data_IF_364148319788
#
_entry.id   IF_364148319788
#
_cell.length_a   1.000
_cell.length_b   1.000
_cell.length_c   1.000
_cell.angle_alpha   90.00
_cell.angle_beta   90.00
_cell.angle_gamma   90.00
#
_symmetry.space_group_name_H-M   'P 1'
#
loop_
_entity.id
_entity.type
_entity.pdbx_description
1 polymer ?
#
# COMPACT_ATOMS: atom_id res chain seq x y z
N UNK A 1 37.05 30.02 13.52
CA UNK A 1 37.31 29.04 12.79
C UNK A 1 35.52 29.08 12.19
N UNK A 2 36.05 29.77 10.76
CA UNK A 2 34.74 29.81 9.50
C UNK A 2 34.01 28.63 9.55
N UNK A 3 32.51 28.85 10.17
CA UNK A 3 31.34 27.62 10.11
C UNK A 3 31.73 27.06 7.92
N UNK A 4 31.30 25.94 8.54
CA UNK A 4 30.99 25.38 7.33
C UNK A 4 29.93 25.80 6.31
N UNK A 5 30.44 26.69 5.35
CA UNK A 5 28.94 27.68 4.47
C UNK A 5 28.32 26.26 3.64
N UNK A 6 27.51 26.38 3.95
CA UNK A 6 26.27 25.86 2.93
C UNK A 6 26.47 26.43 1.32
N UNK A 7 27.19 25.66 0.55
CA UNK A 7 27.60 26.59 -0.92
C UNK A 7 26.67 25.75 -1.91
N UNK A 8 25.89 26.77 -2.60
CA UNK A 8 24.81 26.19 -3.73
C UNK A 8 25.71 25.83 -4.94
N UNK A 9 25.67 24.03 -5.20
CA UNK A 9 26.48 23.78 -6.07
C UNK A 9 26.56 23.72 -7.54
N UNK A 10 25.49 24.77 -8.03
CA UNK A 10 24.93 25.51 -9.18
C UNK A 10 26.01 26.97 -9.53
N UNK A 11 25.17 27.71 -8.40
CA UNK A 11 26.79 29.03 -8.77
C UNK A 11 27.84 29.24 -7.86
N UNK A 12 27.86 28.26 -6.84
CA UNK A 12 29.31 28.46 -5.76
C UNK A 12 28.88 29.65 -4.92
N UNK A 13 27.61 30.34 -4.86
CA UNK A 13 27.02 31.30 -3.85
C UNK A 13 26.89 30.96 -2.81
N UNK A 14 26.92 31.39 -1.43
CA UNK A 14 26.55 30.89 -0.04
C UNK A 14 24.70 31.02 -0.18
N UNK A 15 24.46 29.26 0.52
CA UNK A 15 23.25 29.23 0.66
C UNK A 15 22.56 30.26 1.52
N UNK A 16 23.31 30.62 2.75
CA UNK A 16 23.17 31.01 4.13
C UNK A 16 22.08 32.73 4.11
N UNK A 17 22.57 32.90 2.66
CA UNK A 17 22.24 34.51 2.75
C UNK A 17 20.35 34.70 2.56
N UNK A 18 19.87 33.34 1.97
CA UNK A 18 18.66 33.16 1.34
C UNK A 18 18.10 31.82 2.07
N UNK A 19 17.05 31.67 3.03
CA UNK A 19 16.64 31.09 4.37
C UNK A 19 15.94 29.91 3.37
N UNK A 20 15.95 29.73 2.22
CA UNK A 20 15.24 28.60 1.49
C UNK A 20 16.42 28.14 0.77
N UNK A 21 16.91 26.57 1.51
CA UNK A 21 17.55 25.67 0.83
C UNK A 21 17.40 24.38 0.32
N UNK A 22 17.71 23.54 -1.23
CA UNK A 22 17.09 22.66 -0.94
C UNK A 22 18.44 21.35 -1.21
N UNK A 23 18.15 20.36 -0.39
CA UNK A 23 18.93 19.57 -0.14
C UNK A 23 18.84 18.32 -1.25
N UNK A 24 19.19 17.74 -1.85
CA UNK A 24 19.50 16.63 -2.58
C UNK A 24 19.65 15.07 -2.01
N UNK A 25 18.75 14.47 -1.85
CA UNK A 25 18.42 12.97 -0.55
C UNK A 25 19.68 12.24 -0.83
N UNK A 26 20.30 12.11 -2.42
CA UNK A 26 21.15 11.02 -2.39
C UNK A 26 22.53 11.74 -2.27
N UNK A 27 22.57 13.09 -2.66
CA UNK A 27 24.26 13.65 -3.14
C UNK A 27 24.39 14.62 -1.73
N UNK A 28 23.46 15.34 -1.40
CA UNK A 28 23.32 15.37 0.16
C UNK A 28 23.90 17.48 -0.47
N UNK A 29 24.12 17.50 -1.44
CA UNK A 29 24.29 18.98 -2.13
C UNK A 29 23.04 19.82 -2.06
N UNK A 30 24.08 20.74 -1.30
CA UNK A 30 22.54 22.17 -1.49
C UNK A 30 22.57 23.00 -3.23
N UNK A 31 21.36 23.75 -2.87
CA UNK A 31 20.97 24.20 -4.25
C UNK A 31 19.75 25.31 -3.53
N UNK A 32 20.23 26.68 -4.36
CA UNK A 32 18.77 27.34 -4.17
C UNK A 32 17.87 27.32 -5.11
N UNK A 33 16.58 27.56 -4.79
CA UNK A 33 14.94 27.21 -5.31
C UNK A 33 15.17 27.90 -6.79
N UNK A 34 16.39 28.79 -6.92
CA UNK A 34 15.78 29.82 -8.02
C UNK A 34 17.29 29.10 -9.06
N UNK A 35 18.45 28.73 -8.86
CA UNK A 35 19.25 27.82 -9.82
C UNK A 35 18.88 26.61 -9.79
N UNK A 36 17.74 26.32 -9.46
CA UNK A 36 17.21 24.88 -9.66
C UNK A 36 15.71 25.23 -10.37
N UNK A 37 15.58 26.60 -10.63
CA UNK A 37 14.22 26.35 -11.41
C UNK A 37 13.31 26.32 -10.64
N UNK A 38 12.90 25.69 -9.35
CA UNK A 38 11.80 25.42 -8.50
C UNK A 38 10.70 26.86 -8.93
N UNK A 39 9.36 26.66 -8.40
CA UNK A 39 8.63 27.62 -7.99
C UNK A 39 8.55 27.55 -7.17
N UNK A 40 7.71 28.33 -6.34
CA UNK A 40 7.96 29.14 -4.69
C UNK A 40 6.84 28.11 -4.30
N UNK A 41 6.05 27.93 -4.95
CA UNK A 41 4.40 27.04 -4.39
C UNK A 41 5.40 25.38 -4.69
N UNK A 42 6.07 25.28 -4.95
CA UNK A 42 6.82 23.89 -4.90
C UNK A 42 7.68 23.93 -4.40
N UNK A 43 8.52 24.77 -3.67
CA UNK A 43 8.91 25.32 -2.39
C UNK A 43 9.02 25.24 -1.02
N UNK A 44 7.59 25.77 -0.96
CA UNK A 44 6.87 26.04 0.35
C UNK A 44 6.06 24.35 0.36
N UNK A 45 5.51 23.43 -0.08
CA UNK A 45 5.60 21.93 -0.28
C UNK A 45 6.49 21.17 0.27
N UNK A 46 7.84 21.27 0.20
CA UNK A 46 8.96 20.86 0.08
C UNK A 46 8.96 21.43 1.63
N UNK A 47 8.95 22.15 1.86
CA UNK A 47 9.53 22.55 3.30
C UNK A 47 8.09 22.13 4.66
N UNK A 48 7.25 22.38 4.15
CA UNK A 48 5.94 21.47 4.92
C UNK A 48 5.78 20.20 4.90
N UNK A 49 6.06 19.91 4.03
CA UNK A 49 5.72 18.10 4.25
C UNK A 49 7.02 17.39 4.35
N UNK A 50 7.12 16.37 5.08
CA UNK A 50 8.62 15.74 5.28
C UNK A 50 8.32 14.33 4.85
N UNK A 51 7.69 14.21 3.55
CA UNK A 51 7.68 12.91 3.27
C UNK A 51 8.41 12.95 1.79
N UNK A 52 7.87 14.76 1.33
CA UNK A 52 8.44 15.27 0.39
C UNK A 52 10.22 15.15 0.18
N UNK A 53 10.85 14.45 -1.07
CA UNK A 53 12.28 14.39 -1.13
C UNK A 53 12.52 14.78 -2.44
N UNK A 54 13.49 15.75 -2.34
CA UNK A 54 14.22 16.41 -3.59
C UNK A 54 15.43 15.70 -4.31
N UNK A 55 15.57 15.71 -5.25
CA UNK A 55 16.98 15.05 -6.22
C UNK A 55 16.67 15.36 -7.16
N UNK A 56 18.67 16.14 -7.31
CA UNK A 56 19.14 16.95 -8.40
C UNK A 56 19.12 16.09 -9.72
N UNK A 57 18.92 16.65 -10.75
CA UNK A 57 18.72 15.91 -12.10
C UNK A 57 19.85 14.98 -11.78
N UNK A 58 20.96 15.00 -11.48
CA UNK A 58 21.68 14.12 -11.77
C UNK A 58 21.64 12.55 -11.06
N UNK A 59 21.00 12.75 -9.92
CA UNK A 59 20.40 11.88 -9.05
C UNK A 59 18.92 11.29 -9.22
N UNK A 60 18.01 12.00 -9.88
CA UNK A 60 16.74 11.90 -10.23
C UNK A 60 16.42 10.65 -11.03
N UNK A 61 17.64 10.08 -11.58
CA UNK A 61 16.99 8.59 -12.18
C UNK A 61 17.44 7.39 -11.20
N UNK A 62 18.53 7.54 -10.46
CA UNK A 62 18.74 7.02 -9.49
C UNK A 62 17.54 6.61 -8.54
N UNK A 63 17.44 8.10 -7.65
CA UNK A 63 15.99 8.24 -6.97
C UNK A 63 14.73 7.73 -7.80
N UNK A 64 14.30 7.97 -8.77
CA UNK A 64 13.02 7.32 -9.52
C UNK A 64 13.40 5.80 -9.31
N UNK A 65 14.53 5.08 -9.26
CA UNK A 65 14.58 3.69 -9.74
C UNK A 65 14.52 3.19 -7.82
N UNK A 66 14.79 3.72 -6.96
CA UNK A 66 14.72 3.23 -5.47
C UNK A 66 13.14 3.78 -5.48
N UNK A 67 12.53 4.93 -6.27
CA UNK A 67 11.33 4.52 -5.18
C UNK A 67 10.19 3.61 -5.54
N UNK A 68 10.60 3.46 -7.11
CA UNK A 68 9.68 2.58 -7.88
C UNK A 68 10.20 0.50 -7.49
N UNK A 69 10.89 0.73 -6.91
CA UNK A 69 11.00 -0.63 -6.48
C UNK A 69 10.78 -0.30 -5.05
N UNK A 70 10.74 0.27 -3.73
CA UNK A 70 10.06 -0.34 -2.79
C UNK A 70 8.52 0.08 -3.46
N UNK A 71 8.28 0.76 -4.21
CA UNK A 71 6.54 0.32 -4.74
C UNK A 71 6.62 -0.71 -5.09
N UNK A 72 6.98 -1.17 -5.74
CA UNK A 72 6.44 -2.51 -6.40
C UNK A 72 7.03 -3.99 -5.12
N UNK A 73 8.09 -3.47 -4.08
CA UNK A 73 7.70 -4.17 -3.00
C UNK A 73 6.75 -4.19 -2.40
N UNK A 74 5.45 -2.76 -2.00
CA UNK A 74 4.27 -2.93 -1.88
C UNK A 74 3.48 -3.78 -2.53
N UNK A 75 3.68 -3.42 -3.17
CA UNK A 75 2.06 -4.08 -4.69
C UNK A 75 2.92 -5.63 -4.34
N UNK A 76 3.77 -6.57 -4.50
CA UNK A 76 4.04 -7.45 -4.28
C UNK A 76 3.39 -8.05 -2.95
N UNK A 77 3.77 -7.55 -1.62
CA UNK A 77 3.09 -7.96 0.01
C UNK A 77 1.49 -7.64 -0.63
N UNK A 78 0.90 -6.96 -1.09
CA UNK A 78 -0.41 -6.70 -1.33
C UNK A 78 -1.37 -7.79 -2.29
N UNK A 79 -0.29 -8.30 -3.48
CA UNK A 79 -0.96 -9.29 -4.18
C UNK A 79 -0.62 -10.71 -3.26
N UNK A 80 0.46 -10.97 -2.65
CA UNK A 80 0.71 -12.35 -1.62
C UNK A 80 -0.39 -12.23 -0.64
N UNK A 81 -0.55 -10.89 0.05
CA UNK A 81 -2.26 -10.53 0.97
C UNK A 81 -3.46 -11.67 -0.09
N UNK A 82 -3.37 -10.54 -0.94
CA UNK A 82 -4.78 -10.79 -1.42
C UNK A 82 -4.84 -12.39 -2.36
N UNK A 83 -4.11 -13.05 -2.53
CA UNK A 83 -3.97 -14.52 -2.89
C UNK A 83 -4.08 -15.42 -1.53
N UNK A 84 -3.53 -14.89 -0.46
CA UNK A 84 -3.72 -15.80 0.72
C UNK A 84 -5.10 -15.72 1.58
N UNK A 85 -6.03 -14.52 0.98
CA UNK A 85 -7.56 -13.85 1.34
C UNK A 85 -8.11 -15.06 0.61
N UNK A 86 -7.90 -15.07 -1.35
CA UNK A 86 -8.58 -15.54 -1.85
C UNK A 86 -8.45 -17.59 -1.38
N UNK A 87 -7.11 -18.00 -1.11
CA UNK A 87 -7.42 -19.57 -1.02
C UNK A 87 -7.90 -19.35 0.50
N UNK A 88 -8.15 -18.66 1.48
CA UNK A 88 -8.97 -18.96 3.03
C UNK A 88 -10.80 -19.17 2.48
N UNK A 89 -11.27 -18.06 1.45
CA UNK A 89 -12.21 -17.67 0.75
C UNK A 89 -12.42 -19.23 0.10
N UNK A 90 -11.87 -19.91 -0.58
CA UNK A 90 -11.62 -21.14 -1.50
C UNK A 90 -11.87 -22.13 -0.50
N UNK A 91 -11.65 -22.43 1.23
CA UNK A 91 -11.51 -23.62 1.90
C UNK A 91 -13.05 -23.68 1.96
N UNK A 92 -13.33 -21.68 2.97
CA UNK A 92 -14.82 -21.61 3.26
C UNK A 92 -15.87 -22.10 2.38
N UNK A 93 -15.64 -21.96 1.00
CA UNK A 93 -16.72 -22.41 0.64
C UNK A 93 -16.66 -23.94 -0.18
N UNK A 94 -15.72 -24.65 -0.14
CA UNK A 94 -15.60 -26.13 -0.36
C UNK A 94 -16.43 -27.02 0.99
N UNK A 95 -15.82 -26.26 2.46
CA UNK A 95 -16.20 -27.31 3.50
C UNK A 95 -18.04 -27.15 3.86
N UNK A 96 -19.08 -26.11 3.21
CA UNK A 96 -19.99 -26.29 3.42
C UNK A 96 -20.67 -27.25 2.00
N UNK A 97 -20.04 -27.30 1.12
CA UNK A 97 -20.70 -28.28 -0.13
C UNK A 97 -19.87 -29.48 0.18
N UNK A 98 -19.09 -30.01 0.70
CA UNK A 98 -18.48 -31.35 0.97
C UNK A 98 -19.30 -31.76 2.38
N UNK A 99 -20.04 -31.17 2.72
CA UNK A 99 -21.11 -31.10 3.83
C UNK A 99 -22.22 -31.79 3.43
N UNK A 100 -22.69 -30.45 2.63
CA UNK A 100 -24.40 -30.48 1.51
C UNK A 100 -23.99 -32.22 0.98
N UNK A 101 -23.08 -32.70 0.20
CA UNK A 101 -22.98 -33.95 -0.87
C UNK A 101 -22.99 -35.01 0.33
N UNK A 102 -22.76 -34.69 1.01
CA UNK A 102 -22.55 -35.80 2.59
C UNK A 102 -24.09 -36.23 2.85
N UNK A 103 -24.69 -34.81 3.13
CA UNK A 103 -26.22 -35.15 3.66
C UNK A 103 -26.66 -35.54 2.48
N UNK A 104 -26.83 -35.36 0.99
CA UNK A 104 -27.89 -35.47 0.09
C UNK A 104 -27.12 -37.31 -0.17
N UNK A 105 -26.16 -37.91 -0.21
CA UNK A 105 -25.29 -38.99 -0.13
C UNK A 105 -26.10 -40.23 0.44
N UNK A 106 -27.27 -39.61 1.79
CA UNK A 106 -27.55 -40.71 2.83
C UNK A 106 -28.94 -40.05 3.15
N UNK A 107 -30.18 -40.92 2.32
CA UNK A 107 -31.64 -40.49 2.15
C UNK A 107 -32.03 -41.02 3.35
N UNK A 108 -31.71 -39.67 4.58
CA UNK A 108 -32.46 -40.56 5.73
C UNK A 108 -34.08 -41.57 5.34
N UNK A 109 -33.98 -42.79 5.04
CA UNK A 109 -35.86 -43.10 5.24
C UNK A 109 -36.05 -43.06 5.94
N UNK A 110 -37.29 -41.72 6.50
CA UNK A 110 -38.17 -41.81 6.98
C UNK A 110 -39.19 -42.93 6.49
N UNK A 111 -39.32 -44.02 7.30
CA UNK A 111 -40.43 -44.89 6.96
C UNK A 111 -41.19 -44.45 7.61
N UNK A 112 -42.36 -43.78 7.35
CA UNK A 112 -43.87 -43.66 8.01
C UNK A 112 -44.24 -44.51 8.52
N UNK A 113 -44.43 -44.79 10.39
CA UNK A 113 -45.27 -45.52 10.53
C UNK A 113 -46.86 -45.46 10.46
N UNK A 114 -47.34 -45.69 9.55
CA UNK A 114 -49.05 -45.47 9.83
C UNK A 114 -49.62 -45.90 10.90
N UNK A 115 -49.86 -45.31 11.99
CA UNK A 115 -50.97 -45.07 13.03
C UNK A 115 -52.40 -44.91 12.55
N UNK A 116 -52.74 -46.14 12.29
CA UNK A 116 -54.39 -45.70 12.31
C UNK A 116 -54.90 -44.89 13.56
N UNK A 117 -55.48 -43.61 13.36
CA UNK A 117 -56.79 -42.73 14.46
C UNK A 117 -57.61 -43.46 13.89
N UNK A 118 -58.64 -44.47 14.94
CA UNK A 118 -59.26 -44.43 14.96
C UNK A 118 -60.41 -43.16 15.34
N UNK A 119 -61.22 -42.96 15.13
CA UNK A 119 -62.02 -41.50 15.28
C UNK A 119 -63.27 -42.25 16.34
N UNK A 120 -63.74 -42.19 17.09
CA UNK A 120 -64.25 -42.44 18.19
C UNK A 120 -65.64 -41.10 18.09
N UNK A 121 -66.56 -41.33 17.24
CA UNK A 121 -67.64 -40.72 17.24
C UNK A 121 -68.88 -41.41 18.24
N UNK A 122 -68.97 -40.18 19.37
CA UNK A 122 -70.23 -40.87 20.39
C UNK A 122 -71.40 -39.87 19.73
N UNK A 123 -72.59 -40.57 19.61
CA UNK A 123 -73.67 -39.73 19.26
C UNK A 123 -74.32 -39.10 20.92
#
# INVERSE_FOLDING_TARGET
>A
MADDVDVCAICADNCIVNSKVIKCKLCVKSFHPVCVGLKDLNCKYLCEFDNLISFCDNCKQVGNSSVTKSHMLILQKEIECLNREKDIQAKLISEPQSSLELHNSNPIRYKKSSVRQKVLLLQ
#
